data_IF_552184237511
#
_entry.id   IF_552184237511
#
_cell.length_a   1.000
_cell.length_b   1.000
_cell.length_c   1.000
_cell.angle_alpha   90.00
_cell.angle_beta   90.00
_cell.angle_gamma   90.00
#
_symmetry.space_group_name_H-M   'P 1'
#
loop_
_entity.id
_entity.type
_entity.pdbx_description
1 polymer ?
#
# COMPACT_ATOMS: atom_id res chain seq x y z
N UNK A 1 -31.53 -9.57 -14.49
CA UNK A 1 -30.24 -10.28 -14.22
C UNK A 1 -29.08 -11.19 -15.05
N UNK A 2 -28.26 -10.05 -14.69
CA UNK A 2 -27.02 -10.74 -15.21
C UNK A 2 -26.60 -11.77 -15.07
N UNK A 3 -25.51 -12.52 -15.94
CA UNK A 3 -24.86 -13.73 -15.02
C UNK A 3 -23.86 -13.43 -14.14
N UNK A 4 -23.79 -14.36 -13.34
CA UNK A 4 -22.21 -13.53 -12.22
C UNK A 4 -21.10 -14.65 -13.27
N UNK A 5 -20.39 -14.22 -13.94
CA UNK A 5 -19.08 -14.41 -14.43
C UNK A 5 -18.27 -15.49 -13.31
N UNK A 6 -18.53 -16.18 -13.38
CA UNK A 6 -17.71 -17.57 -12.99
C UNK A 6 -16.03 -17.33 -12.74
N UNK A 7 -15.85 -17.55 -12.07
CA UNK A 7 -13.98 -17.10 -11.29
C UNK A 7 -13.32 -18.20 -11.74
N UNK A 8 -13.11 -18.13 -12.81
CA UNK A 8 -11.94 -19.57 -13.23
C UNK A 8 -10.70 -19.64 -12.64
N UNK A 9 -11.05 -20.93 -11.67
CA UNK A 9 -9.76 -21.08 -10.72
C UNK A 9 -8.66 -21.47 -11.65
N UNK A 10 -7.52 -20.50 -11.21
CA UNK A 10 -6.17 -21.07 -12.06
C UNK A 10 -6.09 -22.82 -11.83
N UNK A 11 -5.29 -23.01 -12.88
CA UNK A 11 -5.13 -24.82 -12.90
C UNK A 11 -4.04 -25.17 -11.75
N UNK A 12 -4.64 -26.09 -10.69
CA UNK A 12 -4.08 -26.56 -9.42
C UNK A 12 -2.56 -26.48 -10.16
N UNK A 13 -2.47 -27.21 -11.24
CA UNK A 13 -1.27 -27.96 -12.07
C UNK A 13 0.50 -26.78 -11.29
N UNK A 14 0.22 -25.47 -11.18
CA UNK A 14 1.00 -24.61 -11.06
C UNK A 14 1.74 -24.88 -9.65
N UNK A 15 0.93 -25.30 -8.33
CA UNK A 15 1.02 -25.42 -7.13
C UNK A 15 1.56 -27.01 -7.38
N UNK A 16 1.14 -27.56 -7.93
CA UNK A 16 1.35 -29.51 -7.91
C UNK A 16 2.84 -29.21 -8.40
N UNK A 17 3.59 -28.13 -9.16
CA UNK A 17 4.89 -28.94 -9.62
C UNK A 17 6.16 -28.39 -8.71
N UNK A 18 7.47 -29.28 -9.15
CA UNK A 18 8.64 -29.26 -8.72
C UNK A 18 9.20 -28.49 -9.10
N UNK A 19 10.25 -28.02 -7.96
CA UNK A 19 11.14 -27.29 -9.16
C UNK A 19 12.56 -27.96 -8.62
N UNK A 20 13.34 -27.40 -9.70
CA UNK A 20 14.56 -29.11 -10.00
C UNK A 20 16.03 -28.27 -10.28
N UNK A 21 15.77 -26.40 -9.83
CA UNK A 21 16.60 -25.86 -9.83
C UNK A 21 17.76 -25.78 -7.77
N UNK A 22 19.37 -25.34 -8.03
CA UNK A 22 19.16 -25.06 -6.30
C UNK A 22 18.80 -24.01 -5.84
N UNK A 23 18.21 -24.56 -4.00
CA UNK A 23 17.65 -23.64 -3.42
C UNK A 23 18.21 -22.62 -3.33
N UNK A 24 17.48 -20.97 -3.94
CA UNK A 24 17.75 -19.42 -4.21
C UNK A 24 16.73 -18.90 -3.88
N UNK A 25 16.66 -17.40 -3.11
CA UNK A 25 15.75 -16.94 -3.56
C UNK A 25 14.44 -16.56 -4.76
N UNK A 26 15.77 -16.40 -6.13
CA UNK A 26 15.26 -16.07 -6.95
C UNK A 26 14.37 -16.97 -8.07
N UNK A 27 14.54 -18.58 -7.10
CA UNK A 27 13.00 -19.47 -7.31
C UNK A 27 11.97 -18.58 -7.08
N UNK A 28 11.59 -18.71 -5.76
CA UNK A 28 10.42 -18.20 -5.27
C UNK A 28 9.52 -16.96 -6.01
N UNK A 29 10.72 -15.89 -6.61
CA UNK A 29 10.11 -14.45 -7.39
C UNK A 29 9.95 -15.20 -8.68
N UNK A 30 10.49 -16.53 -9.31
CA UNK A 30 10.44 -16.97 -10.82
C UNK A 30 9.44 -17.74 -10.65
N UNK A 31 8.58 -18.36 -9.78
CA UNK A 31 7.75 -19.24 -9.54
C UNK A 31 6.10 -18.30 -9.26
N UNK A 32 6.23 -17.20 -8.80
CA UNK A 32 4.88 -16.28 -8.39
C UNK A 32 4.69 -15.60 -9.65
N UNK A 33 5.97 -15.37 -10.50
CA UNK A 33 5.91 -14.45 -11.67
C UNK A 33 5.52 -12.71 -11.31
N UNK A 34 5.01 -12.13 -12.74
CA UNK A 34 4.23 -10.91 -12.32
C UNK A 34 4.95 -9.42 -12.12
N UNK A 35 5.57 -9.71 -11.07
CA UNK A 35 6.62 -8.43 -10.60
C UNK A 35 6.64 -7.13 -11.36
N UNK A 36 6.25 -6.08 -10.91
CA UNK A 36 6.23 -4.90 -11.44
C UNK A 36 7.51 -3.85 -11.11
N UNK A 37 7.82 -4.32 -9.55
CA UNK A 37 9.16 -3.83 -8.82
C UNK A 37 10.15 -4.35 -9.08
N UNK A 38 11.45 -3.69 -8.63
CA UNK A 38 12.49 -4.52 -8.62
C UNK A 38 12.59 -4.25 -6.96
N UNK A 39 13.84 -5.05 -6.77
CA UNK A 39 14.07 -5.20 -5.46
C UNK A 39 15.55 -4.21 -4.83
N UNK A 40 15.97 -3.98 -3.58
CA UNK A 40 17.05 -3.55 -3.42
C UNK A 40 18.33 -4.31 -4.32
N UNK A 41 19.57 -3.59 -4.63
CA UNK A 41 20.01 -4.57 -5.82
C UNK A 41 21.29 -5.45 -4.52
N UNK A 42 21.19 -5.11 -3.43
CA UNK A 42 21.86 -5.98 -2.25
C UNK A 42 20.65 -7.18 -2.30
N UNK A 43 20.05 -7.34 -2.29
CA UNK A 43 18.58 -8.66 -2.39
C UNK A 43 19.55 -9.22 -3.21
N UNK A 44 20.64 -8.91 -3.91
CA UNK A 44 21.19 -10.07 -4.89
C UNK A 44 20.10 -10.85 -6.27
N UNK A 45 18.45 -10.34 -6.19
CA UNK A 45 17.77 -11.10 -6.84
C UNK A 45 17.15 -10.14 -8.20
N UNK A 46 16.87 -10.77 -9.19
CA UNK A 46 16.00 -10.24 -10.45
C UNK A 46 14.49 -10.20 -10.25
N UNK A 47 14.11 -8.97 -10.93
CA UNK A 47 12.39 -9.22 -10.33
C UNK A 47 11.70 -7.65 -11.46
N UNK A 48 10.58 -6.96 -11.02
CA UNK A 48 10.43 -6.14 -11.86
C UNK A 48 11.26 -4.99 -12.00
N UNK A 49 10.78 -3.54 -12.39
CA UNK A 49 11.59 -2.40 -12.64
C UNK A 49 11.15 -1.21 -11.86
N UNK A 50 10.53 -1.48 -11.45
CA UNK A 50 9.85 0.32 -10.57
C UNK A 50 10.77 -0.12 -9.07
N UNK A 51 11.21 1.28 -8.83
CA UNK A 51 12.19 0.92 -7.58
C UNK A 51 11.26 1.75 -6.86
N UNK A 52 10.15 0.82 -6.01
CA UNK A 52 9.14 0.98 -5.29
C UNK A 52 9.76 1.29 -3.63
N UNK A 53 11.05 0.29 -3.62
CA UNK A 53 11.94 0.58 -2.51
C UNK A 53 12.68 1.80 -2.40
N UNK A 54 12.77 2.83 -3.51
CA UNK A 54 13.03 3.79 -3.11
C UNK A 54 11.80 5.42 -3.62
N UNK A 55 11.11 4.51 -3.23
CA UNK A 55 9.96 5.89 -3.50
C UNK A 55 10.27 6.87 -2.67
N UNK A 56 10.66 8.61 -3.66
CA UNK A 56 10.39 9.62 -2.86
C UNK A 56 9.49 10.07 -2.44
N UNK A 57 8.02 9.61 -2.46
CA UNK A 57 6.86 10.31 -1.92
C UNK A 57 6.74 9.29 -0.69
N UNK A 58 7.06 8.30 -0.01
CA UNK A 58 7.17 7.55 1.08
C UNK A 58 8.33 8.20 1.81
N UNK A 59 9.15 8.43 1.06
CA UNK A 59 10.34 9.66 2.20
C UNK A 59 9.83 10.37 2.19
N UNK A 60 9.41 11.56 1.58
CA UNK A 60 8.23 12.89 2.28
C UNK A 60 7.44 12.36 2.98
N UNK A 61 6.98 11.67 3.19
CA UNK A 61 5.54 11.00 4.45
C UNK A 61 6.14 11.08 5.61
N UNK A 62 7.73 10.27 5.64
CA UNK A 62 8.54 10.23 6.42
C UNK A 62 8.71 11.19 7.52
N UNK A 63 9.53 12.07 6.14
CA UNK A 63 10.31 13.14 6.80
C UNK A 63 8.71 14.55 7.56
N UNK A 64 7.82 14.20 7.01
CA UNK A 64 6.67 14.75 7.48
C UNK A 64 6.05 14.29 8.86
N UNK A 65 6.69 13.05 9.00
CA UNK A 65 6.09 12.32 10.02
C UNK A 65 6.68 12.15 11.43
N UNK A 66 8.26 12.66 10.96
CA UNK A 66 9.65 12.34 11.50
C UNK A 66 9.76 11.11 12.07
N UNK A 67 10.36 10.71 12.93
CA UNK A 67 11.01 9.54 13.64
C UNK A 67 9.90 8.45 13.50
N UNK A 68 10.28 7.46 12.53
CA UNK A 68 8.89 6.00 12.71
C UNK A 68 9.47 5.07 13.86
N UNK A 69 10.95 5.48 14.52
CA UNK A 69 10.97 4.04 15.26
C UNK A 69 10.23 3.81 16.44
N UNK A 70 9.74 2.64 16.93
CA UNK A 70 8.92 1.46 17.04
C UNK A 70 7.24 2.04 17.07
N UNK A 71 6.96 2.88 16.25
CA UNK A 71 5.64 3.33 15.60
C UNK A 71 5.06 2.04 14.97
N UNK A 72 3.75 1.88 15.22
CA UNK A 72 2.78 1.30 14.75
C UNK A 72 1.87 1.77 13.53
N UNK A 73 2.28 1.24 12.02
CA UNK A 73 1.69 1.84 10.86
C UNK A 73 0.78 1.36 10.34
N UNK A 74 -0.04 1.55 9.57
CA UNK A 74 -0.78 0.80 8.62
C UNK A 74 0.11 1.30 7.64
N UNK A 75 -0.47 0.21 6.39
CA UNK A 75 -0.20 0.31 5.03
C UNK A 75 -1.66 -0.32 4.25
N UNK A 76 -1.80 0.32 3.73
CA UNK A 76 -3.26 -0.06 3.01
C UNK A 76 -3.06 -0.47 1.13
N UNK A 77 -3.07 -2.11 1.05
CA UNK A 77 -2.37 -2.20 -0.67
C UNK A 77 -0.98 -2.35 -1.07
N UNK A 78 -0.50 -2.98 -0.24
CA UNK A 78 1.35 -2.88 -0.66
C UNK A 78 1.76 -3.29 -1.60
N UNK A 79 1.11 -3.88 -2.30
CA UNK A 79 1.04 -4.67 -3.52
C UNK A 79 2.49 -5.38 -3.91
N UNK A 80 3.55 -4.84 -3.64
CA UNK A 80 4.82 -5.90 -3.87
C UNK A 80 5.79 -5.23 -2.33
N UNK A 81 5.34 -5.13 -1.33
CA UNK A 81 5.83 -4.40 -0.09
C UNK A 81 7.70 -3.60 -0.36
N UNK A 82 7.58 -2.67 -1.88
CA UNK A 82 8.13 -1.83 -2.13
C UNK A 82 8.37 -0.88 -0.73
N UNK A 83 6.75 -0.28 -0.43
CA UNK A 83 6.52 0.88 0.60
C UNK A 83 6.75 0.56 1.64
N UNK A 84 6.38 -0.99 2.28
CA UNK A 84 6.83 -1.65 3.48
C UNK A 84 8.06 -1.84 3.48
N UNK A 85 8.70 -1.76 2.86
CA UNK A 85 10.45 -1.69 3.25
C UNK A 85 11.04 -0.40 3.34
N UNK A 86 11.05 0.49 3.21
CA UNK A 86 11.35 1.99 3.44
C UNK A 86 10.70 1.96 4.65
N UNK A 87 9.08 1.92 4.95
CA UNK A 87 8.52 2.54 6.45
C UNK A 87 9.06 1.27 7.94
N UNK A 88 9.12 -0.15 6.93
CA UNK A 88 10.31 -0.70 8.18
C UNK A 88 11.43 -0.50 8.53
N UNK A 89 12.09 -0.32 7.19
CA UNK A 89 13.49 0.58 7.52
C UNK A 89 13.69 1.51 8.15
N UNK A 90 13.09 2.55 8.46
CA UNK A 90 12.82 3.35 8.95
C UNK A 90 12.04 3.48 10.32
N UNK A 91 12.29 2.48 11.27
CA UNK A 91 11.87 2.26 12.24
C UNK A 91 10.48 1.65 12.30
N UNK A 92 9.36 1.71 11.58
CA UNK A 92 8.28 1.54 11.82
C UNK A 92 8.23 -0.31 12.50
N UNK A 93 6.80 -0.59 12.78
CA UNK A 93 5.93 -1.93 13.20
C UNK A 93 5.26 -1.60 11.89
N UNK A 94 4.99 -2.39 10.77
CA UNK A 94 4.53 -2.40 10.03
C UNK A 94 3.08 -3.37 10.01
N UNK A 95 1.60 -2.72 9.90
CA UNK A 95 0.68 -4.23 9.60
C UNK A 95 0.13 -3.24 8.27
N UNK A 96 0.07 -4.47 7.19
CA UNK A 96 -0.20 -4.26 5.83
C UNK A 96 -1.29 -4.69 5.73
N UNK A 97 -2.56 -4.50 4.86
CA UNK A 97 -3.43 -4.93 4.08
C UNK A 97 -3.97 -4.76 3.08
N UNK A 98 -3.74 -6.22 2.45
CA UNK A 98 -3.66 -6.57 0.70
C UNK A 98 -5.17 -6.85 0.37
N UNK A 99 -5.38 -6.56 -0.43
CA UNK A 99 -7.28 -6.96 -1.39
C UNK A 99 -6.73 -8.26 -2.57
N UNK A 100 -5.80 -8.24 -3.06
CA UNK A 100 -5.16 -8.74 -3.89
C UNK A 100 -4.44 -10.37 -3.59
N UNK A 101 -5.00 -11.30 -3.78
CA UNK A 101 -4.50 -12.49 -3.56
C UNK A 101 -3.62 -12.48 -3.89
N UNK A 102 -3.24 -12.34 -5.31
CA UNK A 102 -1.73 -12.28 -6.17
C UNK A 102 -0.82 -11.60 -5.50
N UNK A 103 -1.05 -10.50 -5.56
CA UNK A 103 -0.31 -9.31 -4.76
C UNK A 103 0.14 -9.31 -2.74
N UNK A 104 -0.80 -10.10 -2.50
CA UNK A 104 -0.61 -10.54 -1.04
C UNK A 104 0.49 -11.81 -0.68
N UNK A 105 0.67 -13.02 -2.04
CA UNK A 105 1.66 -14.24 -2.05
C UNK A 105 2.75 -12.78 -2.59
N UNK A 106 2.39 -12.26 -3.40
CA UNK A 106 4.21 -11.21 -3.68
C UNK A 106 4.42 -10.90 -2.56
N UNK A 107 3.72 -9.75 -1.95
CA UNK A 107 4.14 -9.42 -0.72
C UNK A 107 5.03 -10.66 0.07
N UNK A 108 3.85 -11.77 0.96
CA UNK A 108 4.82 -12.55 1.08
C UNK A 108 6.60 -13.07 0.81
N UNK A 109 6.23 -13.47 -0.42
CA UNK A 109 7.89 -13.86 -1.60
C UNK A 109 8.66 -12.61 -1.02
N UNK A 110 8.73 -11.25 -1.13
CA UNK A 110 8.88 -10.30 -1.21
C UNK A 110 9.39 -9.64 0.58
N UNK A 111 8.87 -9.85 1.72
CA UNK A 111 9.10 -10.50 3.14
C UNK A 111 10.15 -10.88 3.15
N UNK A 112 10.48 -12.30 2.41
CA UNK A 112 11.82 -12.83 2.42
C UNK A 112 13.11 -12.69 2.14
N UNK A 113 12.74 -12.13 0.81
CA UNK A 113 13.61 -11.67 -0.16
C UNK A 113 14.50 -10.16 0.18
N UNK A 114 13.60 -9.46 0.72
CA UNK A 114 13.82 -8.29 1.81
C UNK A 114 14.27 -8.35 3.38
N UNK A 115 13.68 -9.38 4.22
CA UNK A 115 14.40 -10.16 5.62
C UNK A 115 13.27 -9.01 6.10
N UNK A 116 12.47 -8.97 5.93
CA UNK A 116 11.10 -7.91 6.36
C UNK A 116 10.99 -8.73 7.70
N UNK A 117 10.86 -8.32 9.36
CA UNK A 117 10.96 -8.86 10.05
C UNK A 117 9.91 -8.05 11.36
N UNK A 118 9.71 -6.67 11.20
CA UNK A 118 8.55 -5.85 11.52
C UNK A 118 7.38 -5.90 10.93
N UNK A 119 7.16 -6.24 9.48
CA UNK A 119 6.12 -5.85 8.87
C UNK A 119 5.74 -7.14 8.87
N UNK A 120 3.55 -7.41 8.93
CA UNK A 120 2.69 -8.56 8.79
C UNK A 120 1.95 -7.87 7.89
N UNK A 121 1.92 -8.88 6.61
CA UNK A 121 0.76 -8.76 5.83
C UNK A 121 -0.83 -9.44 5.83
N UNK A 122 -1.43 -9.26 5.64
CA UNK A 122 -2.46 -9.57 5.82
C UNK A 122 -3.59 -9.47 4.52
N UNK A 123 -4.11 -11.20 3.96
CA UNK A 123 -4.88 -10.56 3.04
C UNK A 123 -6.57 -10.55 3.38
N UNK A 124 -7.32 -9.60 2.84
CA UNK A 124 -8.54 -9.31 3.23
C UNK A 124 -8.96 -8.06 2.92
N UNK A 125 -9.92 -7.48 2.80
CA UNK A 125 -10.98 -6.07 2.57
C UNK A 125 -10.54 -5.42 3.55
N UNK A 126 -9.94 -4.07 3.20
CA UNK A 126 -10.13 -2.78 3.98
C UNK A 126 -10.60 -2.22 4.59
N UNK A 127 -12.16 -2.36 4.19
CA UNK A 127 -12.91 -1.12 4.76
C UNK A 127 -13.55 -2.29 5.65
N UNK A 128 -13.73 -3.59 5.47
CA UNK A 128 -13.99 -4.58 6.37
C UNK A 128 -13.34 -4.27 7.72
N UNK A 129 -12.07 -4.70 7.57
CA UNK A 129 -10.97 -4.25 8.03
C UNK A 129 -10.71 -3.02 9.28
N UNK A 130 -11.32 -2.31 8.52
CA UNK A 130 -11.02 -0.77 8.84
C UNK A 130 -12.63 -0.66 10.43
N UNK A 131 -13.61 -1.02 9.84
CA UNK A 131 -14.61 -1.36 10.48
C UNK A 131 -14.65 -2.16 11.76
N UNK A 132 -14.19 -3.30 11.65
CA UNK A 132 -14.08 -3.82 12.08
C UNK A 132 -12.83 -3.98 14.27
N UNK A 133 -12.04 -3.64 13.13
CA UNK A 133 -10.47 -3.36 14.28
C UNK A 133 -11.22 -2.21 15.10
N UNK A 134 -10.16 -2.29 16.61
CA UNK A 134 -10.55 -1.07 17.39
C UNK A 134 -8.91 -0.51 17.56
N UNK A 135 -7.87 -1.32 16.60
CA UNK A 135 -6.44 -1.04 17.14
C UNK A 135 -6.89 0.39 15.89
N UNK A 136 -5.82 1.58 16.68
CA UNK A 136 -5.30 2.43 16.57
C UNK A 136 -4.14 3.02 15.80
N UNK A 137 -3.49 3.71 15.03
CA UNK A 137 -1.78 3.88 14.58
C UNK A 137 -1.75 5.12 14.28
N UNK A 138 -0.12 4.71 14.57
CA UNK A 138 0.33 6.21 14.52
C UNK A 138 0.27 7.06 12.84
N UNK A 139 0.39 6.42 12.28
CA UNK A 139 0.48 6.78 10.85
C UNK A 139 -0.07 5.47 10.22
N UNK A 140 -1.09 5.73 9.18
CA UNK A 140 -1.70 5.11 8.02
C UNK A 140 -1.10 5.57 6.45
N UNK A 141 -0.55 4.52 5.95
CA UNK A 141 -0.04 5.25 4.66
C UNK A 141 -1.36 4.56 3.46
N UNK A 142 -1.19 5.38 2.59
CA UNK A 142 -2.50 4.67 1.07
C UNK A 142 -2.17 4.88 0.16
N UNK A 143 -1.42 4.60 -0.64
CA UNK A 143 -0.62 4.63 -1.92
C UNK A 143 -1.58 4.02 -3.10
N UNK A 144 -2.48 4.53 -3.81
CA UNK A 144 -3.43 4.70 -4.67
C UNK A 144 -3.95 3.72 -4.21
N UNK A 145 -4.77 3.68 -2.63
CA UNK A 145 -5.52 2.33 -1.89
C UNK A 145 -6.94 3.31 -1.75
N UNK A 146 -7.38 4.48 -2.36
CA UNK A 146 -8.52 5.00 -1.60
C UNK A 146 -9.61 4.57 -3.14
N UNK A 147 -8.77 4.84 -4.25
CA UNK A 147 -9.80 4.05 -5.55
C UNK A 147 -10.21 2.61 -5.30
N UNK A 148 -9.67 1.75 -4.17
CA UNK A 148 -10.52 1.04 -4.19
C UNK A 148 -11.70 0.36 -3.53
N UNK A 149 -11.67 1.71 -2.00
CA UNK A 149 -13.13 2.20 -1.88
C UNK A 149 -13.93 2.10 -2.49
N UNK A 150 -15.25 2.00 -2.16
CA UNK A 150 -16.59 2.03 -2.48
C UNK A 150 -16.92 3.32 -2.41
N UNK A 151 -16.68 4.23 -1.78
CA UNK A 151 -16.52 5.44 -1.40
C UNK A 151 -15.39 6.06 -0.80
N UNK A 152 -14.71 6.76 -1.50
CA UNK A 152 -12.78 7.66 -1.03
C UNK A 152 -13.38 8.42 -0.23
N UNK A 153 -14.52 9.50 -0.12
CA UNK A 153 -14.37 10.35 0.98
C UNK A 153 -14.55 9.77 1.98
N UNK A 154 -15.95 9.02 1.99
CA UNK A 154 -16.08 8.25 3.07
C UNK A 154 -15.18 7.34 4.08
N UNK A 155 -14.61 7.01 3.08
CA UNK A 155 -12.92 6.50 3.64
C UNK A 155 -12.50 6.79 4.66
N UNK A 156 -11.89 8.62 4.09
CA UNK A 156 -11.26 9.64 4.76
C UNK A 156 -11.96 9.13 6.61
N UNK A 157 -13.45 9.28 6.89
CA UNK A 157 -13.42 9.36 7.80
C UNK A 157 -13.34 7.62 9.01
N UNK A 158 -13.63 6.74 8.01
CA UNK A 158 -12.94 5.34 8.79
C UNK A 158 -11.40 5.30 9.12
N UNK A 159 -10.32 5.61 8.24
CA UNK A 159 -8.93 6.01 8.47
C UNK A 159 -8.78 7.10 9.41
N UNK A 160 -9.47 8.31 9.86
CA UNK A 160 -9.57 9.16 11.15
C UNK A 160 -9.55 8.68 12.05
N UNK A 161 -10.53 7.90 11.97
CA UNK A 161 -10.71 7.00 13.56
C UNK A 161 -9.52 6.17 13.80
N UNK A 162 -8.86 5.55 13.27
CA UNK A 162 -7.86 4.70 13.08
C UNK A 162 -6.42 5.10 13.20
N UNK A 163 -6.25 6.42 12.87
CA UNK A 163 -4.97 6.95 13.06
C UNK A 163 -5.05 8.26 13.63
N UNK A 164 -3.56 8.85 14.02
CA UNK A 164 -3.86 10.25 14.26
C UNK A 164 -2.48 11.01 13.54
N UNK A 165 -2.05 10.17 12.17
CA UNK A 165 -1.60 10.98 11.10
C UNK A 165 -2.15 10.10 9.76
N UNK A 166 -2.38 10.82 8.60
CA UNK A 166 -2.63 9.89 7.35
C UNK A 166 -1.30 10.24 6.36
N UNK A 167 -0.94 9.30 5.28
CA UNK A 167 -0.45 9.84 3.71
C UNK A 167 -0.98 9.21 2.90
N UNK A 168 -1.60 9.63 2.17
CA UNK A 168 -2.49 9.53 0.88
C UNK A 168 -1.59 10.05 -0.04
N UNK A 169 -1.60 8.93 -1.79
CA UNK A 169 -1.40 9.40 -2.26
C UNK A 169 -2.40 8.79 -3.34
N UNK A 170 -3.00 9.54 -4.68
CA UNK A 170 -3.77 9.14 -5.17
C UNK A 170 -4.10 10.27 -6.47
N UNK A 171 -4.43 9.57 -7.51
CA UNK A 171 -4.85 10.75 -8.60
C UNK A 171 -5.90 11.04 -8.46
N UNK A 172 -5.81 12.64 -8.55
CA UNK A 172 -7.01 13.39 -8.38
C UNK A 172 -7.51 14.24 -10.37
N UNK A 173 -9.10 14.50 -10.15
CA UNK A 173 -9.23 14.81 -11.33
C UNK A 173 -8.65 16.29 -11.67
N UNK A 174 -8.76 16.83 -12.26
CA UNK A 174 -8.44 18.05 -13.46
C UNK A 174 -9.79 18.37 -13.53
N UNK A 175 -9.77 19.69 -13.57
CA UNK A 175 -11.27 20.74 -14.01
C UNK A 175 -11.74 20.22 -14.93
N UNK A 176 -13.24 19.60 -14.67
CA UNK A 176 -14.17 19.41 -15.64
C UNK A 176 -14.09 17.60 -16.09
N UNK A 177 -13.48 16.92 -15.27
CA UNK A 177 -13.86 15.35 -15.14
C UNK A 177 -15.08 14.88 -14.05
N UNK A 178 -15.81 14.62 -14.70
CA UNK A 178 -16.97 14.47 -13.56
C UNK A 178 -17.15 13.31 -12.44
N UNK A 179 -16.43 12.09 -12.82
CA UNK A 179 -16.25 11.02 -11.97
C UNK A 179 -14.86 10.88 -11.11
N UNK A 180 -14.12 11.56 -11.01
CA UNK A 180 -12.41 11.41 -10.61
C UNK A 180 -12.69 12.33 -9.33
N UNK A 181 -12.09 11.99 -7.90
CA UNK A 181 -11.83 12.20 -6.80
C UNK A 181 -11.31 13.84 -6.99
N UNK A 182 -11.58 14.89 -6.38
CA UNK A 182 -11.66 16.19 -6.50
C UNK A 182 -10.65 16.02 -5.45
N UNK A 183 -9.25 17.51 -5.65
CA UNK A 183 -8.47 17.65 -4.44
C UNK A 183 -9.32 18.58 -3.35
N UNK A 184 -10.21 18.99 -4.08
CA UNK A 184 -10.92 20.08 -2.96
C UNK A 184 -11.72 19.17 -1.36
N UNK A 185 -12.15 18.17 -2.15
CA UNK A 185 -13.47 17.36 -1.60
C UNK A 185 -12.33 16.58 -0.58
N UNK A 186 -11.62 15.80 -1.34
CA UNK A 186 -10.35 15.38 -0.13
C UNK A 186 -9.75 15.76 0.82
N UNK A 187 -9.69 17.32 0.65
CA UNK A 187 -8.65 18.68 1.85
C UNK A 187 -10.36 18.56 2.55
N UNK A 188 -11.31 18.95 1.86
CA UNK A 188 -12.30 19.15 2.81
C UNK A 188 -13.05 17.77 3.58
N UNK A 189 -13.00 16.85 3.13
CA UNK A 189 -12.89 15.62 4.16
C UNK A 189 -12.01 15.70 5.52
N UNK A 190 -10.51 15.87 4.98
CA UNK A 190 -10.22 15.86 5.91
C UNK A 190 -10.05 16.70 7.01
N UNK A 191 -10.24 17.62 7.00
CA UNK A 191 -10.80 18.70 7.74
C UNK A 191 -11.85 18.65 8.61
N UNK A 192 -13.16 17.46 8.08
CA UNK A 192 -14.45 17.77 8.62
C UNK A 192 -13.90 15.78 9.53
N UNK A 193 -13.19 15.45 8.86
CA UNK A 193 -12.42 14.02 9.85
C UNK A 193 -11.67 14.35 11.38
N UNK A 194 -11.25 15.72 11.09
CA UNK A 194 -10.05 16.55 12.23
C UNK A 194 -9.24 16.73 12.39
N UNK A 195 -8.25 16.50 10.89
CA UNK A 195 -6.84 16.64 10.59
C UNK A 195 -6.75 18.40 10.13
N UNK A 196 -6.23 18.74 10.91
CA UNK A 196 -5.64 20.32 11.11
C UNK A 196 -4.50 20.54 10.63
N UNK A 197 -3.25 20.11 10.70
CA UNK A 197 -1.89 19.82 9.74
C UNK A 197 -1.95 19.17 8.40
N UNK A 198 -2.52 19.81 7.20
CA UNK A 198 -2.39 18.83 6.32
C UNK A 198 -1.13 19.95 5.33
N UNK A 199 -0.37 19.34 4.74
CA UNK A 199 0.64 19.55 3.67
C UNK A 199 0.56 18.40 2.11
N UNK A 200 0.42 19.44 1.49
CA UNK A 200 0.86 18.49 -0.01
C UNK A 200 1.90 18.56 -0.84
N UNK A 201 2.02 17.55 -1.50
CA UNK A 201 3.15 18.04 -2.69
C UNK A 201 2.99 17.15 -3.94
N UNK A 202 3.11 17.72 -4.84
CA UNK A 202 2.66 17.28 -5.91
C UNK A 202 3.66 16.72 -6.54
N UNK A 203 2.60 15.71 -7.37
CA UNK A 203 4.13 14.60 -8.03
C UNK A 203 4.29 14.92 -9.78
N UNK A 204 5.22 15.71 -9.49
CA UNK A 204 5.38 16.09 -11.07
C UNK A 204 5.05 15.83 -12.45
N UNK A 205 4.48 16.94 -13.02
CA UNK A 205 3.82 16.39 -14.33
C UNK A 205 2.83 15.24 -14.54
N UNK A 206 2.33 14.62 -13.47
CA UNK A 206 0.80 13.63 -13.81
C UNK A 206 -0.12 14.30 -12.73
N UNK A 207 -1.54 13.98 -12.91
CA UNK A 207 -2.23 14.15 -12.11
C UNK A 207 -2.43 13.58 -10.39
N UNK A 208 -1.65 13.48 -9.82
CA UNK A 208 -1.12 13.05 -8.67
C UNK A 208 -1.25 14.26 -7.75
N UNK A 209 -1.80 13.37 -6.36
CA UNK A 209 -1.91 14.54 -5.06
C UNK A 209 -0.88 13.57 -4.16
N UNK A 210 0.27 14.06 -3.42
CA UNK A 210 0.30 13.79 -2.10
C UNK A 210 -0.04 14.05 -0.97
N UNK A 211 -1.06 14.03 -0.14
CA UNK A 211 -1.16 14.33 1.22
C UNK A 211 -1.03 13.61 2.25
N UNK A 212 0.25 14.65 3.22
CA UNK A 212 0.12 14.71 4.64
C UNK A 212 -0.60 15.12 5.66
N UNK A 213 -1.52 14.55 6.65
CA UNK A 213 -2.45 15.49 7.48
C UNK A 213 -2.20 14.61 8.93
N UNK A 214 -2.30 15.44 9.81
CA UNK A 214 -2.14 15.55 11.24
C UNK A 214 -3.38 15.81 11.74
N UNK A 215 -3.95 15.17 13.43
CA UNK A 215 -4.39 15.99 13.93
C UNK A 215 -3.86 17.00 14.79
#
# INVERSE_FOLDING_TARGET
MLPKRGVSRPPAEVFDSYVSSVPRLQNAIDVIGGWSCAFPPACGVSAGRIEAFDDARIRWAIDCFGSLEGRNVLELSPGEAGHSFLLESAGARVEAIEPSRAAFIRCLVAKEVMRLSRTRFWLGDMEAFLRDTDTRYDLVVACDALRRFADPLAAIALLAHRADALYIHTQVAQRGEASLLRRDDLIAALHEAGFTNIREAESGHSSGLSIFARK
#
